data_IF_546880306083
#
_entry.id   IF_546880306083
#
_cell.length_a   1.000
_cell.length_b   1.000
_cell.length_c   1.000
_cell.angle_alpha   90.00
_cell.angle_beta   90.00
_cell.angle_gamma   90.00
#
_symmetry.space_group_name_H-M   'P 1'
#
loop_
_entity.id
_entity.type
_entity.pdbx_description
1 polymer ?
#
# COMPACT_ATOMS: atom_id res chain seq x y z
N UNK A 1 5.38 3.04 -8.26
CA UNK A 1 5.15 1.66 -8.56
C UNK A 1 4.38 1.42 -7.29
N UNK A 2 3.31 0.71 -7.52
CA UNK A 2 2.56 0.65 -6.03
C UNK A 2 3.08 -0.56 -5.16
N UNK A 3 2.81 -0.12 -3.68
CA UNK A 3 3.52 -1.22 -2.53
C UNK A 3 2.84 -2.24 -2.12
N UNK A 4 1.66 -1.90 -3.11
CA UNK A 4 0.82 -3.48 -2.72
C UNK A 4 0.21 -3.99 -4.15
N UNK A 5 0.30 -5.42 -3.57
CA UNK A 5 -0.20 -6.30 -5.13
C UNK A 5 -1.10 -7.28 -4.49
N UNK A 6 -2.26 -7.18 -5.20
CA UNK A 6 -3.41 -8.52 -5.15
C UNK A 6 -3.11 -9.71 -5.41
N UNK A 7 -3.15 -10.76 -4.51
CA UNK A 7 -2.61 -11.61 -4.89
C UNK A 7 -3.69 -12.70 -4.31
N UNK A 8 -3.52 -14.34 -5.24
CA UNK A 8 -4.38 -15.13 -5.20
C UNK A 8 -4.08 -16.29 -3.78
N UNK A 9 -4.48 -16.57 -2.48
CA UNK A 9 -4.36 -17.07 -1.38
C UNK A 9 -5.40 -18.49 -1.57
N UNK A 10 -6.55 -18.77 -2.07
CA UNK A 10 -6.74 -19.64 -2.36
C UNK A 10 -7.40 -19.86 -3.95
N UNK A 11 -7.31 -21.20 -3.95
CA UNK A 11 -7.72 -21.80 -5.26
C UNK A 11 -9.07 -22.99 -5.06
N UNK A 12 -9.82 -23.15 -6.09
CA UNK A 12 -10.82 -24.45 -6.00
C UNK A 12 -10.65 -25.04 -7.58
N UNK A 13 -10.97 -26.25 -7.11
CA UNK A 13 -11.08 -27.00 -8.57
C UNK A 13 -12.36 -27.66 -8.94
N UNK A 14 -12.66 -27.12 -9.96
CA UNK A 14 -14.37 -27.23 -10.51
C UNK A 14 -14.59 -28.68 -10.75
N UNK A 15 -15.51 -29.69 -9.94
CA UNK A 15 -15.70 -30.77 -10.49
C UNK A 15 -15.96 -31.22 -11.59
N UNK A 16 -15.52 -32.47 -12.17
CA UNK A 16 -15.88 -32.63 -13.70
C UNK A 16 -15.13 -32.16 -14.95
N UNK A 17 -13.89 -31.00 -14.27
CA UNK A 17 -13.38 -30.84 -14.59
C UNK A 17 -11.57 -31.10 -14.75
N UNK A 18 -10.45 -30.50 -15.31
CA UNK A 18 -9.54 -30.29 -14.96
C UNK A 18 -9.25 -28.80 -14.62
N UNK A 19 -10.03 -27.92 -14.31
CA UNK A 19 -9.98 -26.64 -14.48
C UNK A 19 -9.72 -26.38 -13.09
N UNK A 20 -8.51 -25.52 -12.10
CA UNK A 20 -8.71 -24.29 -10.76
C UNK A 20 -9.10 -22.92 -11.46
N UNK A 21 -9.48 -22.56 -10.12
CA UNK A 21 -10.24 -21.27 -10.06
C UNK A 21 -9.76 -20.28 -8.76
N UNK A 22 -9.42 -18.82 -9.03
CA UNK A 22 -8.88 -18.44 -8.17
C UNK A 22 -10.21 -18.13 -7.00
N UNK A 23 -10.75 -18.58 -5.98
CA UNK A 23 -11.52 -18.17 -4.90
C UNK A 23 -11.89 -17.23 -3.92
N UNK A 24 -10.18 -16.80 -3.86
CA UNK A 24 -9.91 -15.92 -2.42
C UNK A 24 -8.71 -15.25 -2.70
N UNK A 25 -8.83 -13.91 -2.00
CA UNK A 25 -7.84 -12.62 -2.64
C UNK A 25 -7.29 -12.11 -1.63
N UNK A 26 -5.99 -11.61 -1.34
CA UNK A 26 -5.81 -10.96 -0.53
C UNK A 26 -4.74 -9.92 -0.71
N UNK A 27 -4.45 -9.20 -0.21
CA UNK A 27 -3.43 -7.49 -0.56
C UNK A 27 -1.72 -8.03 0.15
N UNK A 28 -0.99 -8.06 -0.99
CA UNK A 28 0.56 -8.25 -0.13
C UNK A 28 1.60 -7.01 -0.21
N UNK A 29 1.52 -6.74 1.51
CA UNK A 29 2.33 -5.65 1.10
C UNK A 29 3.93 -5.50 1.19
N UNK A 30 4.49 -5.17 0.32
CA UNK A 30 5.92 -5.26 -0.45
C UNK A 30 6.64 -4.71 0.40
N UNK A 31 6.67 -4.22 1.69
CA UNK A 31 7.61 -2.86 2.31
C UNK A 31 7.45 -4.05 3.92
N UNK A 32 6.14 -4.38 3.69
CA UNK A 32 6.25 -4.93 4.92
C UNK A 32 6.69 -6.59 5.35
N UNK A 33 5.92 -7.04 3.43
CA UNK A 33 6.51 -8.44 3.51
C UNK A 33 5.68 -9.39 3.56
N UNK A 34 4.26 -8.96 4.00
CA UNK A 34 3.30 -9.78 4.93
C UNK A 34 1.83 -9.90 3.95
N UNK A 35 1.13 -10.77 4.45
CA UNK A 35 -0.60 -10.64 3.46
C UNK A 35 -1.50 -9.78 5.04
N UNK A 36 -2.12 -8.75 4.06
CA UNK A 36 -3.38 -7.98 4.53
C UNK A 36 -4.09 -8.85 5.37
N UNK A 37 -4.13 -8.89 6.78
CA UNK A 37 -5.31 -9.71 6.91
C UNK A 37 -6.98 -9.93 6.35
N UNK A 38 -7.08 -8.54 5.13
CA UNK A 38 -8.36 -8.48 4.73
C UNK A 38 -8.26 -9.63 3.60
N UNK A 39 -9.18 -10.28 3.25
CA UNK A 39 -9.77 -11.50 1.87
C UNK A 39 -10.70 -10.70 1.26
N UNK A 40 -10.48 -11.22 -0.11
CA UNK A 40 -11.37 -10.58 -1.05
C UNK A 40 -11.88 -11.86 -2.18
N UNK A 41 -13.31 -11.92 -2.34
CA UNK A 41 -13.98 -13.17 -3.26
C UNK A 41 -13.67 -12.54 -4.94
N UNK A 42 -13.24 -11.72 -4.55
CA UNK A 42 -12.76 -11.21 -6.59
C UNK A 42 -11.47 -10.45 -6.67
N UNK A 43 -10.95 -10.03 -7.63
CA UNK A 43 -9.19 -9.56 -7.41
C UNK A 43 -9.74 -8.04 -7.54
N UNK A 44 -10.84 -7.45 -7.89
CA UNK A 44 -11.22 -6.02 -7.95
C UNK A 44 -11.28 -5.41 -6.86
N UNK A 45 -12.09 -6.24 -5.74
CA UNK A 45 -11.90 -5.59 -4.51
C UNK A 45 -10.50 -5.63 -4.14
N UNK A 46 -10.08 -6.35 -3.67
CA UNK A 46 -8.20 -5.92 -3.47
C UNK A 46 -7.73 -4.72 -4.49
N UNK A 47 -8.39 -4.98 -5.83
CA UNK A 47 -7.45 -3.87 -6.79
C UNK A 47 -7.74 -1.88 -5.87
N UNK A 48 -9.03 -2.06 -5.67
CA UNK A 48 -9.89 -1.14 -5.43
C UNK A 48 -8.98 -0.62 -3.91
N UNK A 49 -8.92 -1.47 -3.20
CA UNK A 49 -8.47 -1.24 -1.80
C UNK A 49 -7.31 -1.06 -1.81
N UNK A 50 -6.19 -1.59 -2.75
CA UNK A 50 -4.52 -0.66 -3.07
C UNK A 50 -4.61 0.76 -3.51
N UNK A 51 -6.08 1.01 -4.33
CA UNK A 51 -5.79 2.19 -4.88
C UNK A 51 -5.68 2.92 -3.64
N UNK A 52 -6.90 2.89 -2.86
CA UNK A 52 -7.13 3.79 -0.95
C UNK A 52 -5.88 3.41 -0.39
N UNK A 53 -5.28 2.38 -0.21
CA UNK A 53 -4.13 1.62 0.21
C UNK A 53 -2.62 2.72 -0.34
N UNK A 54 -2.55 3.00 -1.36
CA UNK A 54 -1.45 3.77 -2.35
C UNK A 54 -1.76 5.24 -2.21
N UNK A 55 -3.36 6.38 -2.51
CA UNK A 55 -3.44 7.08 -2.34
C UNK A 55 -3.01 7.59 -0.66
N UNK A 56 -3.34 6.82 0.52
CA UNK A 56 -2.94 6.85 1.79
C UNK A 56 -1.64 7.49 1.96
N UNK A 57 -0.86 6.41 1.54
CA UNK A 57 0.87 6.05 1.45
C UNK A 57 1.50 7.70 0.79
N UNK A 58 0.45 8.17 -0.26
CA UNK A 58 1.35 9.49 -1.01
C UNK A 58 0.87 10.67 -0.21
N UNK A 59 -0.46 10.57 0.06
CA UNK A 59 -0.70 11.68 1.42
C UNK A 59 0.35 11.77 2.24
N UNK A 60 0.46 10.62 3.09
CA UNK A 60 2.00 10.38 4.20
C UNK A 60 2.75 10.97 3.57
N UNK A 61 3.49 10.60 2.56
CA UNK A 61 4.66 10.91 2.23
C UNK A 61 4.65 12.34 2.06
N UNK A 62 3.82 13.20 1.22
CA UNK A 62 3.40 14.64 0.85
C UNK A 62 3.37 14.91 2.60
N UNK A 63 2.71 14.80 3.37
CA UNK A 63 2.80 15.40 4.95
C UNK A 63 3.96 15.57 5.57
N UNK A 64 4.78 14.34 5.47
CA UNK A 64 6.25 13.98 5.85
C UNK A 64 7.09 15.01 5.24
N UNK A 65 7.05 15.26 4.15
CA UNK A 65 8.10 16.30 3.46
C UNK A 65 8.26 17.49 3.59
N UNK A 66 6.52 18.11 3.75
CA UNK A 66 6.27 19.54 4.28
C UNK A 66 6.59 19.63 5.34
N UNK A 67 6.65 18.75 6.69
CA UNK A 67 7.36 18.94 7.77
C UNK A 67 8.71 19.16 7.73
N UNK A 68 9.12 18.24 6.92
CA UNK A 68 10.93 18.44 7.31
C UNK A 68 11.12 19.59 6.77
N UNK A 69 10.48 20.21 5.40
CA UNK A 69 11.19 21.40 4.70
C UNK A 69 10.17 22.42 5.98
N UNK A 70 9.60 22.98 6.50
CA UNK A 70 9.10 23.64 7.71
C UNK A 70 10.03 23.26 8.67
N UNK A 71 10.25 22.23 9.30
CA UNK A 71 11.35 22.50 10.48
C UNK A 71 12.93 22.62 9.84
N UNK A 72 13.11 22.58 8.71
CA UNK A 72 14.75 22.97 7.93
C UNK A 72 14.62 24.45 7.66
N UNK A 73 13.69 24.87 7.53
CA UNK A 73 13.49 26.54 7.64
C UNK A 73 13.39 27.49 8.80
N UNK A 74 12.38 26.74 10.12
CA UNK A 74 12.58 26.86 11.42
C UNK A 74 14.35 27.40 11.68
N UNK A 75 15.13 26.05 11.24
CA UNK A 75 16.62 25.91 12.01
C UNK A 75 17.44 27.11 11.03
N UNK A 76 16.90 27.31 9.80
CA UNK A 76 17.38 28.32 9.14
C UNK A 76 16.88 29.53 9.23
N UNK A 77 16.05 29.55 10.00
CA UNK A 77 16.12 31.63 10.52
C UNK A 77 16.33 31.41 11.68
N UNK A 78 16.64 30.43 12.72
CA UNK A 78 16.75 30.17 14.25
C UNK A 78 18.62 30.04 14.36
N UNK A 79 19.45 30.03 13.35
CA UNK A 79 20.91 30.32 13.04
C UNK A 79 20.99 31.63 13.56
N UNK A 80 22.24 31.59 14.47
CA UNK A 80 22.70 33.43 14.79
C UNK A 80 23.63 33.58 13.64
N UNK A 81 23.06 35.29 12.86
CA UNK A 81 24.13 35.11 12.00
C UNK A 81 25.03 35.95 12.72
N UNK A 82 26.12 34.85 12.45
CA UNK A 82 27.31 35.45 13.21
C UNK A 82 27.73 36.19 12.28
N UNK A 83 28.05 38.00 12.82
CA UNK A 83 28.24 39.09 12.41
C UNK A 83 30.16 39.13 12.64
#
# INVERSE_FOLDING_TARGET
>A
MSNYIAVVVKFEKIEGTDAIKPIEWAIYDIFSRKILPERYDLPRFAEEKIAVLDNIYNLVEEILADNVDAEKSRKDINSPTTL
#
